data_IF_123682193056
#
_entry.id   IF_123682193056
#
_cell.length_a   1.000
_cell.length_b   1.000
_cell.length_c   1.000
_cell.angle_alpha   90.00
_cell.angle_beta   90.00
_cell.angle_gamma   90.00
#
_symmetry.space_group_name_H-M   'P 1'
#
loop_
_entity.id
_entity.type
_entity.pdbx_description
1 polymer ?
2 non-polymer ?
3 non-polymer ?
4 non-polymer ?
5 non-polymer ?
6 water ?
#
# COMPACT_ATOMS: atom_id res chain seq x y z
N UNK A 29 -14.54 -3.25 26.84
CA UNK A 29 -13.16 -3.58 27.19
C UNK A 29 -12.26 -3.36 26.00
N UNK A 30 -10.96 -3.30 26.24
CA UNK A 30 -9.98 -3.06 25.18
C UNK A 30 -9.68 -4.37 24.44
N UNK A 31 -9.79 -4.39 23.10
CA UNK A 31 -9.46 -5.66 22.43
C UNK A 31 -7.96 -5.92 22.41
N UNK A 32 -7.57 -7.19 22.24
CA UNK A 32 -6.16 -7.55 22.13
C UNK A 32 -5.51 -6.74 21.04
N UNK A 33 -4.29 -6.28 21.30
CA UNK A 33 -3.49 -5.67 20.25
C UNK A 33 -2.02 -6.06 20.44
N UNK A 34 -1.25 -6.07 19.34
CA UNK A 34 0.16 -6.42 19.45
C UNK A 34 0.94 -5.37 20.25
N UNK A 35 1.88 -5.84 21.06
CA UNK A 35 2.67 -4.95 21.92
C UNK A 35 4.12 -4.86 21.49
N UNK A 36 4.52 -5.74 20.58
CA UNK A 36 5.86 -5.73 20.02
C UNK A 36 5.76 -6.31 18.62
N UNK A 37 6.79 -6.09 17.83
CA UNK A 37 6.71 -6.44 16.40
C UNK A 37 6.43 -7.94 16.17
N UNK A 38 6.96 -8.82 17.02
CA UNK A 38 6.73 -10.26 16.79
C UNK A 38 5.29 -10.67 17.10
N UNK A 39 4.54 -9.84 17.84
CA UNK A 39 3.14 -10.14 18.12
C UNK A 39 2.31 -10.12 16.84
N UNK A 40 2.83 -9.52 15.76
CA UNK A 40 2.11 -9.57 14.48
C UNK A 40 1.99 -10.99 13.94
N UNK A 41 2.80 -11.91 14.45
CA UNK A 41 2.63 -13.32 14.13
C UNK A 41 1.22 -13.80 14.46
N UNK A 42 0.59 -13.17 15.45
CA UNK A 42 -0.69 -13.67 15.97
C UNK A 42 -1.89 -13.06 15.28
N UNK A 43 -1.68 -12.09 14.40
CA UNK A 43 -2.81 -11.51 13.73
C UNK A 43 -2.60 -11.45 12.22
N UNK A 44 -1.35 -11.53 11.77
CA UNK A 44 -1.07 -11.40 10.34
C UNK A 44 -1.58 -12.60 9.55
N UNK A 45 -1.91 -13.69 10.25
CA UNK A 45 -2.47 -14.88 9.60
C UNK A 45 -3.98 -14.99 9.76
N UNK A 46 -4.58 -14.03 10.46
CA UNK A 46 -6.02 -14.03 10.66
C UNK A 46 -6.69 -13.53 9.38
N UNK A 47 -6.41 -14.23 8.28
CA UNK A 47 -6.89 -13.84 6.96
C UNK A 47 -8.40 -14.04 6.86
N UNK A 48 -9.08 -12.99 6.39
CA UNK A 48 -10.52 -13.01 6.24
C UNK A 48 -10.90 -13.58 4.88
N UNK A 52 -5.46 -16.89 -2.20
CA UNK A 52 -5.80 -17.94 -3.14
C UNK A 52 -7.32 -18.12 -3.34
N UNK A 53 -8.12 -17.41 -2.55
CA UNK A 53 -9.57 -17.47 -2.71
C UNK A 53 -10.01 -16.38 -3.68
N UNK A 54 -10.01 -16.70 -4.98
CA UNK A 54 -10.35 -15.69 -5.98
C UNK A 54 -11.85 -15.39 -6.15
N UNK A 55 -12.16 -14.11 -6.32
CA UNK A 55 -13.53 -13.68 -6.56
C UNK A 55 -13.96 -14.18 -7.94
N UNK A 56 -15.26 -14.30 -8.15
CA UNK A 56 -15.79 -14.87 -9.38
C UNK A 56 -15.33 -14.12 -10.63
N UNK A 57 -15.22 -12.80 -10.53
CA UNK A 57 -14.79 -11.98 -11.66
C UNK A 57 -13.28 -11.79 -11.81
N UNK A 58 -12.49 -12.52 -11.02
CA UNK A 58 -11.03 -12.43 -11.13
C UNK A 58 -10.57 -12.99 -12.47
N UNK A 59 -9.63 -12.32 -13.14
CA UNK A 59 -9.18 -12.79 -14.45
C UNK A 59 -8.50 -14.15 -14.42
N UNK A 60 -8.05 -14.59 -13.24
CA UNK A 60 -7.49 -15.91 -13.10
C UNK A 60 -8.46 -16.94 -12.53
N UNK A 61 -9.73 -16.56 -12.34
CA UNK A 61 -10.71 -17.42 -11.67
C UNK A 61 -10.79 -18.84 -12.23
N UNK A 62 -10.65 -18.96 -13.54
CA UNK A 62 -10.73 -20.27 -14.20
C UNK A 62 -9.35 -20.77 -14.61
N UNK A 63 -8.30 -20.11 -14.15
CA UNK A 63 -6.96 -20.58 -14.51
C UNK A 63 -6.37 -21.38 -13.36
N UNK A 64 -6.27 -22.69 -13.57
CA UNK A 64 -5.75 -23.63 -12.58
C UNK A 64 -4.29 -23.42 -12.24
N UNK A 65 -3.49 -23.11 -13.25
CA UNK A 65 -2.06 -22.91 -13.03
C UNK A 65 -1.83 -21.66 -12.18
N UNK A 66 -2.49 -20.56 -12.54
CA UNK A 66 -2.40 -19.33 -11.76
C UNK A 66 -2.90 -19.58 -10.33
N UNK A 67 -3.99 -20.35 -10.21
CA UNK A 67 -4.54 -20.68 -8.90
C UNK A 67 -3.50 -21.40 -8.03
N UNK A 68 -2.75 -22.32 -8.63
CA UNK A 68 -1.72 -23.04 -7.90
C UNK A 68 -0.54 -22.13 -7.54
N UNK A 69 -0.21 -21.20 -8.42
CA UNK A 69 0.82 -20.21 -8.16
C UNK A 69 0.43 -19.32 -6.98
N UNK A 70 -0.84 -18.92 -6.96
CA UNK A 70 -1.35 -18.13 -5.84
C UNK A 70 -1.33 -18.89 -4.53
N UNK A 71 -1.63 -20.19 -4.55
CA UNK A 71 -1.49 -21.01 -3.35
C UNK A 71 -0.04 -21.05 -2.83
N UNK A 72 0.92 -21.19 -3.74
CA UNK A 72 2.32 -21.11 -3.40
C UNK A 72 2.65 -19.81 -2.65
N UNK A 73 2.23 -18.67 -3.19
CA UNK A 73 2.52 -17.41 -2.52
C UNK A 73 1.83 -17.30 -1.17
N UNK A 74 0.58 -17.75 -1.10
CA UNK A 74 -0.17 -17.65 0.15
C UNK A 74 0.50 -18.49 1.23
N UNK A 75 0.96 -19.69 0.87
CA UNK A 75 1.65 -20.54 1.84
C UNK A 75 2.95 -19.91 2.34
N UNK A 76 3.68 -19.22 1.45
CA UNK A 76 4.90 -18.52 1.89
C UNK A 76 4.59 -17.52 2.99
N UNK A 77 3.52 -16.77 2.80
CA UNK A 77 3.11 -15.78 3.78
C UNK A 77 2.61 -16.43 5.06
N UNK A 78 1.80 -17.47 4.93
CA UNK A 78 1.25 -18.13 6.12
C UNK A 78 2.35 -18.74 6.99
N UNK A 79 3.41 -19.22 6.35
CA UNK A 79 4.49 -19.88 7.08
C UNK A 79 5.56 -18.94 7.62
N UNK A 80 5.53 -17.69 7.15
CA UNK A 80 6.46 -16.67 7.60
C UNK A 80 6.26 -16.34 9.08
N UNK A 81 7.36 -16.18 9.80
CA UNK A 81 7.32 -15.71 11.19
C UNK A 81 8.26 -14.54 11.34
N UNK A 82 7.91 -13.57 12.18
CA UNK A 82 8.80 -12.44 12.40
C UNK A 82 10.22 -12.89 12.74
N UNK A 83 11.22 -12.27 12.10
CA UNK A 83 12.62 -12.65 12.29
C UNK A 83 13.15 -13.42 11.08
N UNK A 84 12.26 -14.08 10.36
CA UNK A 84 12.62 -14.79 9.13
C UNK A 84 13.06 -13.80 8.05
N UNK A 85 14.05 -14.19 7.24
CA UNK A 85 14.21 -13.47 5.98
C UNK A 85 12.98 -13.77 5.13
N UNK A 86 12.49 -12.78 4.39
CA UNK A 86 11.31 -13.04 3.55
C UNK A 86 11.74 -13.93 2.41
N UNK A 87 11.05 -15.08 2.24
CA UNK A 87 11.48 -16.01 1.19
C UNK A 87 11.65 -15.36 -0.17
N UNK A 88 12.78 -15.62 -0.82
CA UNK A 88 12.96 -15.08 -2.16
C UNK A 88 12.27 -15.99 -3.17
N UNK A 89 11.73 -15.36 -4.20
CA UNK A 89 10.90 -16.05 -5.17
C UNK A 89 11.55 -15.96 -6.53
N UNK A 90 11.57 -17.07 -7.26
CA UNK A 90 11.96 -17.01 -8.65
C UNK A 90 10.72 -16.69 -9.48
N UNK A 91 10.60 -15.45 -9.93
CA UNK A 91 9.47 -15.07 -10.76
C UNK A 91 9.59 -15.67 -12.17
N UNK A 92 8.44 -15.99 -12.76
CA UNK A 92 8.43 -16.58 -14.10
C UNK A 92 8.63 -15.50 -15.16
N UNK A 93 8.98 -15.93 -16.37
CA UNK A 93 9.16 -14.97 -17.47
C UNK A 93 7.87 -14.17 -17.70
N UNK A 94 6.74 -14.87 -17.60
CA UNK A 94 5.42 -14.25 -17.75
C UNK A 94 5.17 -13.19 -16.66
N UNK A 95 5.53 -13.51 -15.43
CA UNK A 95 5.35 -12.57 -14.32
C UNK A 95 6.23 -11.34 -14.52
N UNK A 96 7.48 -11.57 -14.89
CA UNK A 96 8.39 -10.46 -15.14
C UNK A 96 7.91 -9.59 -16.31
N UNK A 97 7.37 -10.21 -17.36
CA UNK A 97 6.83 -9.42 -18.47
C UNK A 97 5.66 -8.53 -18.03
N UNK A 98 4.81 -9.06 -17.15
CA UNK A 98 3.67 -8.31 -16.65
C UNK A 98 4.15 -7.10 -15.86
N UNK A 99 5.06 -7.34 -14.92
CA UNK A 99 5.74 -6.27 -14.19
C UNK A 99 6.36 -5.22 -15.13
N UNK A 100 7.11 -5.67 -16.14
CA UNK A 100 7.78 -4.76 -17.06
C UNK A 100 6.82 -3.85 -17.80
N UNK A 101 5.70 -4.43 -18.22
CA UNK A 101 4.68 -3.70 -18.96
C UNK A 101 4.12 -2.57 -18.09
N UNK A 102 3.76 -2.91 -16.87
CA UNK A 102 3.23 -1.94 -15.90
C UNK A 102 4.28 -0.87 -15.54
N UNK A 103 5.48 -1.35 -15.22
CA UNK A 103 6.63 -0.50 -14.87
C UNK A 103 6.95 0.54 -15.94
N UNK A 104 7.03 0.09 -17.18
CA UNK A 104 7.37 1.00 -18.28
C UNK A 104 6.37 2.14 -18.47
N UNK A 105 5.09 1.81 -18.42
CA UNK A 105 4.06 2.79 -18.65
C UNK A 105 3.91 3.77 -17.48
N UNK A 106 3.93 3.24 -16.26
CA UNK A 106 3.84 4.10 -15.09
C UNK A 106 5.03 5.05 -15.00
N UNK A 107 6.23 4.59 -15.30
CA UNK A 107 7.39 5.47 -15.20
C UNK A 107 7.38 6.64 -16.17
N UNK A 108 6.64 6.51 -17.27
CA UNK A 108 6.45 7.64 -18.16
C UNK A 108 5.62 8.75 -17.49
N UNK A 109 4.75 8.37 -16.56
CA UNK A 109 3.81 9.30 -15.95
C UNK A 109 4.29 9.92 -14.64
N UNK A 110 5.12 9.20 -13.89
CA UNK A 110 5.54 9.69 -12.57
C UNK A 110 6.13 11.11 -12.56
N UNK A 111 7.01 11.46 -13.53
CA UNK A 111 7.59 12.81 -13.46
C UNK A 111 6.56 13.95 -13.47
N UNK A 112 5.47 13.76 -14.20
CA UNK A 112 4.46 14.82 -14.27
C UNK A 112 3.30 14.65 -13.28
N UNK A 113 3.24 13.50 -12.60
CA UNK A 113 2.11 13.18 -11.72
C UNK A 113 2.47 12.98 -10.24
N UNK A 114 3.60 12.35 -9.97
CA UNK A 114 3.93 11.97 -8.59
C UNK A 114 4.50 13.09 -7.75
N UNK A 115 4.27 13.01 -6.45
CA UNK A 115 4.82 13.98 -5.53
C UNK A 115 6.35 13.91 -5.48
N UNK A 116 6.97 14.99 -5.01
CA UNK A 116 8.42 15.11 -5.04
C UNK A 116 9.11 14.04 -4.20
N UNK A 117 8.50 13.64 -3.08
CA UNK A 117 9.09 12.62 -2.22
C UNK A 117 9.15 11.28 -2.94
N UNK A 118 8.08 10.96 -3.67
CA UNK A 118 8.06 9.74 -4.46
C UNK A 118 9.20 9.76 -5.48
N UNK A 119 9.31 10.87 -6.22
CA UNK A 119 10.30 10.99 -7.28
C UNK A 119 11.74 10.96 -6.73
N UNK A 120 11.94 11.45 -5.51
CA UNK A 120 13.27 11.45 -4.91
C UNK A 120 13.71 10.02 -4.57
N UNK A 121 12.77 9.20 -4.11
CA UNK A 121 13.13 7.87 -3.63
C UNK A 121 13.15 6.76 -4.68
N UNK A 122 12.36 6.92 -5.74
CA UNK A 122 12.31 5.91 -6.80
C UNK A 122 13.70 5.54 -7.39
N UNK A 123 14.56 6.52 -7.70
CA UNK A 123 15.88 6.11 -8.23
C UNK A 123 16.78 5.39 -7.22
N UNK A 124 16.56 5.65 -5.93
CA UNK A 124 17.29 4.92 -4.91
C UNK A 124 16.94 3.44 -4.99
N UNK A 125 15.68 3.14 -5.31
CA UNK A 125 15.23 1.75 -5.41
C UNK A 125 15.75 1.04 -6.66
N UNK A 126 15.96 1.78 -7.74
CA UNK A 126 16.59 1.20 -8.93
C UNK A 126 18.04 0.87 -8.62
N UNK A 127 18.68 1.69 -7.80
CA UNK A 127 20.08 1.51 -7.50
C UNK A 127 20.32 0.37 -6.52
N UNK A 128 19.51 0.32 -5.47
CA UNK A 128 19.78 -0.60 -4.37
C UNK A 128 18.92 -1.86 -4.30
N UNK A 129 17.76 -1.83 -4.94
CA UNK A 129 16.81 -2.94 -4.83
C UNK A 129 16.44 -3.58 -6.15
N UNK A 130 17.11 -3.18 -7.23
CA UNK A 130 16.95 -3.86 -8.50
C UNK A 130 15.64 -3.60 -9.22
N UNK A 131 15.07 -2.42 -9.01
CA UNK A 131 13.90 -2.00 -9.78
C UNK A 131 14.32 -1.78 -11.24
N UNK A 132 13.95 -2.71 -12.10
CA UNK A 132 14.24 -2.61 -13.53
C UNK A 132 13.06 -3.19 -14.26
N UNK A 133 12.93 -2.86 -15.53
CA UNK A 133 11.85 -3.41 -16.34
C UNK A 133 11.90 -4.95 -16.43
N UNK A 134 13.09 -5.54 -16.40
CA UNK A 134 13.19 -6.98 -16.55
C UNK A 134 13.54 -7.69 -15.25
N UNK A 135 13.23 -7.06 -14.12
CA UNK A 135 13.51 -7.65 -12.84
C UNK A 135 12.49 -7.22 -11.80
N UNK A 136 11.79 -8.19 -11.21
CA UNK A 136 10.90 -7.89 -10.08
C UNK A 136 11.73 -7.91 -8.79
N UNK A 137 11.73 -6.79 -8.06
CA UNK A 137 12.48 -6.70 -6.80
C UNK A 137 12.01 -7.74 -5.79
N UNK A 138 12.94 -8.25 -4.98
CA UNK A 138 12.60 -9.17 -3.88
C UNK A 138 12.16 -8.40 -2.64
N UNK A 139 11.09 -8.86 -1.99
CA UNK A 139 10.62 -8.18 -0.78
C UNK A 139 11.69 -8.09 0.32
N UNK A 140 12.51 -9.14 0.46
CA UNK A 140 13.56 -9.07 1.48
C UNK A 140 14.53 -7.90 1.24
N UNK A 141 14.93 -7.68 -0.01
CA UNK A 141 15.83 -6.57 -0.32
C UNK A 141 15.17 -5.23 -0.07
N UNK A 142 13.92 -5.07 -0.48
CA UNK A 142 13.17 -3.86 -0.22
C UNK A 142 12.99 -3.61 1.28
N UNK A 143 12.71 -4.67 2.02
CA UNK A 143 12.57 -4.57 3.47
C UNK A 143 13.86 -4.08 4.12
N UNK A 144 14.99 -4.63 3.70
CA UNK A 144 16.28 -4.19 4.22
C UNK A 144 16.58 -2.71 3.92
N UNK A 145 16.23 -2.29 2.71
CA UNK A 145 16.36 -0.89 2.31
C UNK A 145 15.51 0.01 3.21
N UNK A 146 14.24 -0.34 3.38
CA UNK A 146 13.35 0.48 4.21
C UNK A 146 13.80 0.50 5.66
N UNK A 147 14.32 -0.61 6.15
CA UNK A 147 14.77 -0.63 7.55
C UNK A 147 15.88 0.39 7.77
N UNK A 148 16.79 0.52 6.82
CA UNK A 148 17.86 1.50 6.93
C UNK A 148 17.34 2.94 6.82
N UNK A 149 16.41 3.18 5.91
CA UNK A 149 15.94 4.55 5.63
C UNK A 149 15.01 5.11 6.71
N UNK A 150 14.00 4.32 7.10
CA UNK A 150 12.96 4.82 8.00
C UNK A 150 12.58 3.84 9.09
N UNK A 151 13.24 2.69 9.13
CA UNK A 151 12.84 1.65 10.06
C UNK A 151 11.60 0.88 9.66
N UNK A 152 11.01 1.20 8.51
CA UNK A 152 9.91 0.38 8.00
C UNK A 152 10.43 -0.97 7.55
N UNK A 153 9.55 -1.95 7.59
CA UNK A 153 9.89 -3.28 7.12
C UNK A 153 8.68 -3.89 6.46
N UNK A 154 8.90 -4.99 5.78
CA UNK A 154 7.85 -5.69 5.06
C UNK A 154 7.53 -7.01 5.74
N UNK A 155 6.25 -7.35 5.77
CA UNK A 155 5.80 -8.69 6.13
C UNK A 155 4.94 -9.23 4.99
N UNK A 156 5.30 -10.41 4.41
CA UNK A 156 4.42 -10.93 3.37
C UNK A 156 3.06 -11.34 3.96
N UNK A 157 1.99 -11.02 3.25
CA UNK A 157 0.68 -11.32 3.78
C UNK A 157 -0.08 -12.20 2.80
N UNK A 158 -0.82 -13.17 3.32
CA UNK A 158 -1.49 -14.13 2.45
C UNK A 158 -2.63 -13.47 1.67
N UNK A 159 -3.40 -12.63 2.35
CA UNK A 159 -4.52 -11.96 1.73
C UNK A 159 -5.09 -10.91 2.67
N UNK A 160 -6.37 -10.61 2.51
CA UNK A 160 -7.03 -9.53 3.25
C UNK A 160 -7.15 -9.81 4.75
N UNK A 161 -6.75 -8.83 5.55
CA UNK A 161 -6.89 -8.86 6.99
C UNK A 161 -7.96 -7.88 7.43
N UNK A 162 -8.48 -8.04 8.65
CA UNK A 162 -9.34 -6.98 9.20
C UNK A 162 -8.58 -5.66 9.21
N UNK A 163 -9.32 -4.55 9.14
CA UNK A 163 -8.58 -3.28 9.22
C UNK A 163 -7.82 -3.16 10.53
N UNK A 164 -8.36 -3.71 11.63
CA UNK A 164 -7.62 -3.67 12.87
C UNK A 164 -6.25 -4.35 12.73
N UNK A 165 -6.23 -5.56 12.20
CA UNK A 165 -4.97 -6.29 12.09
C UNK A 165 -4.02 -5.64 11.08
N UNK A 166 -4.55 -5.20 9.96
CA UNK A 166 -3.71 -4.56 8.95
C UNK A 166 -3.09 -3.26 9.49
N UNK A 167 -3.90 -2.38 10.06
CA UNK A 167 -3.36 -1.13 10.58
C UNK A 167 -2.41 -1.37 11.77
N UNK A 168 -2.64 -2.43 12.55
CA UNK A 168 -1.76 -2.67 13.68
C UNK A 168 -0.31 -2.86 13.24
N UNK A 169 -0.07 -3.39 12.04
CA UNK A 169 1.29 -3.56 11.58
C UNK A 169 2.00 -2.22 11.50
N UNK A 170 1.29 -1.20 11.02
CA UNK A 170 1.89 0.13 10.86
C UNK A 170 2.41 0.69 12.17
N UNK A 171 1.81 0.30 13.29
CA UNK A 171 2.28 0.74 14.60
C UNK A 171 3.74 0.37 14.85
N UNK A 172 4.19 -0.72 14.22
CA UNK A 172 5.58 -1.18 14.37
C UNK A 172 6.35 -0.95 13.10
N UNK A 173 5.86 -0.03 12.29
CA UNK A 173 6.42 0.27 10.96
C UNK A 173 6.57 -1.00 10.14
N UNK A 174 5.52 -1.83 10.17
CA UNK A 174 5.47 -3.03 9.35
C UNK A 174 4.37 -2.86 8.31
N UNK A 175 4.74 -3.04 7.05
CA UNK A 175 3.77 -2.99 5.98
C UNK A 175 3.46 -4.40 5.52
N UNK A 176 2.19 -4.81 5.66
CA UNK A 176 1.74 -6.14 5.21
C UNK A 176 1.59 -6.05 3.70
N UNK A 177 2.38 -6.89 3.03
CA UNK A 177 2.65 -6.75 1.62
C UNK A 177 2.33 -8.03 0.82
N UNK A 178 1.57 -7.91 -0.27
CA UNK A 178 1.35 -9.05 -1.15
C UNK A 178 2.62 -9.35 -1.98
N UNK A 179 2.84 -10.63 -2.25
CA UNK A 179 4.05 -11.08 -2.95
C UNK A 179 3.79 -11.62 -4.35
N UNK A 180 2.54 -11.95 -4.64
CA UNK A 180 2.16 -12.51 -5.93
C UNK A 180 2.02 -11.42 -6.98
N UNK A 181 1.91 -11.84 -8.24
CA UNK A 181 1.78 -10.92 -9.35
C UNK A 181 0.39 -11.07 -9.95
N UNK A 182 -0.17 -9.96 -10.42
CA UNK A 182 -1.45 -9.98 -11.12
C UNK A 182 -1.41 -10.92 -12.31
N UNK A 183 -2.58 -11.37 -12.74
CA UNK A 183 -2.69 -12.24 -13.89
C UNK A 183 -2.24 -11.53 -15.16
N UNK A 184 -1.54 -12.26 -16.02
CA UNK A 184 -0.91 -11.66 -17.19
C UNK A 184 -1.89 -11.19 -18.28
N UNK A 185 -3.13 -11.65 -18.21
CA UNK A 185 -4.13 -11.31 -19.22
C UNK A 185 -4.49 -9.83 -19.23
N UNK A 186 -4.34 -9.18 -18.07
CA UNK A 186 -4.61 -7.75 -17.96
C UNK A 186 -3.58 -7.09 -17.05
N UNK A 187 -2.43 -6.71 -17.62
CA UNK A 187 -1.35 -6.11 -16.83
C UNK A 187 -1.73 -4.77 -16.21
N UNK A 188 -2.61 -4.04 -16.87
CA UNK A 188 -2.93 -2.69 -16.41
C UNK A 188 -4.00 -2.60 -15.35
N UNK A 189 -4.80 -3.65 -15.19
CA UNK A 189 -5.83 -3.64 -14.17
C UNK A 189 -5.75 -4.86 -13.26
N UNK A 190 -5.94 -4.63 -11.96
CA UNK A 190 -5.94 -5.72 -10.99
C UNK A 190 -7.11 -5.45 -10.03
N UNK A 191 -7.79 -6.52 -9.63
CA UNK A 191 -8.98 -6.39 -8.76
C UNK A 191 -8.59 -6.34 -7.29
N UNK A 192 -7.29 -6.37 -7.04
CA UNK A 192 -6.80 -6.48 -5.68
C UNK A 192 -5.38 -5.97 -5.65
N UNK A 193 -4.84 -5.77 -4.45
CA UNK A 193 -3.43 -5.43 -4.40
C UNK A 193 -2.60 -6.62 -4.88
N UNK A 194 -1.54 -6.34 -5.62
CA UNK A 194 -0.54 -7.35 -5.97
C UNK A 194 0.83 -6.75 -5.69
N UNK A 195 1.89 -7.52 -5.89
CA UNK A 195 3.22 -7.02 -5.59
C UNK A 195 3.63 -5.82 -6.44
N UNK A 196 3.14 -5.72 -7.67
CA UNK A 196 3.45 -4.54 -8.48
C UNK A 196 2.92 -3.28 -7.78
N UNK A 197 1.71 -3.35 -7.25
CA UNK A 197 1.15 -2.25 -6.48
C UNK A 197 1.97 -1.94 -5.24
N UNK A 198 2.41 -2.97 -4.53
CA UNK A 198 3.19 -2.72 -3.33
C UNK A 198 4.51 -2.04 -3.62
N UNK A 199 5.22 -2.59 -4.60
CA UNK A 199 6.57 -2.13 -4.94
C UNK A 199 6.62 -0.76 -5.62
N UNK A 200 5.68 -0.53 -6.53
CA UNK A 200 5.64 0.74 -7.25
C UNK A 200 4.80 1.79 -6.56
N UNK A 201 3.72 1.36 -5.91
CA UNK A 201 2.86 2.31 -5.23
C UNK A 201 3.26 2.71 -3.82
N UNK A 202 3.59 1.73 -2.98
CA UNK A 202 3.82 2.03 -1.57
C UNK A 202 5.27 2.24 -1.14
N UNK A 203 6.16 1.42 -1.65
CA UNK A 203 7.52 1.43 -1.13
C UNK A 203 8.25 2.77 -1.25
N UNK A 204 8.15 3.48 -2.40
CA UNK A 204 8.95 4.72 -2.44
C UNK A 204 8.57 5.73 -1.37
N UNK A 205 7.32 5.77 -0.93
CA UNK A 205 6.94 6.70 0.12
C UNK A 205 7.23 6.17 1.52
N UNK A 206 7.22 4.86 1.72
CA UNK A 206 7.60 4.31 3.02
C UNK A 206 9.07 4.61 3.31
N UNK A 207 9.83 4.92 2.26
CA UNK A 207 11.23 5.32 2.41
C UNK A 207 11.41 6.79 2.82
N UNK A 208 10.32 7.54 2.91
CA UNK A 208 10.40 8.96 3.27
C UNK A 208 10.05 9.14 4.74
N UNK A 209 10.97 9.72 5.55
CA UNK A 209 10.70 9.82 6.99
C UNK A 209 9.37 10.49 7.36
N UNK A 210 9.01 11.59 6.72
CA UNK A 210 7.75 12.25 7.09
C UNK A 210 6.53 11.36 6.84
N UNK A 211 6.56 10.64 5.72
CA UNK A 211 5.47 9.75 5.37
C UNK A 211 5.44 8.53 6.30
N UNK A 212 6.62 7.99 6.63
CA UNK A 212 6.71 6.86 7.54
C UNK A 212 6.13 7.21 8.91
N UNK A 213 6.41 8.43 9.39
CA UNK A 213 5.85 8.86 10.67
C UNK A 213 4.33 8.99 10.59
N UNK A 214 3.84 9.60 9.52
CA UNK A 214 2.40 9.73 9.28
C UNK A 214 1.73 8.35 9.31
N UNK A 215 2.29 7.41 8.56
CA UNK A 215 1.74 6.06 8.51
C UNK A 215 1.79 5.35 9.86
N UNK A 216 2.94 5.41 10.52
CA UNK A 216 3.06 4.76 11.82
C UNK A 216 2.00 5.30 12.78
N UNK A 217 1.72 6.60 12.73
CA UNK A 217 0.76 7.15 13.69
C UNK A 217 -0.67 6.71 13.43
N UNK A 218 -1.02 6.38 12.19
CA UNK A 218 -2.31 5.73 11.94
C UNK A 218 -2.35 4.39 12.70
N UNK A 219 -1.29 3.60 12.56
CA UNK A 219 -1.23 2.33 13.26
C UNK A 219 -1.29 2.48 14.78
N UNK A 220 -0.51 3.42 15.31
CA UNK A 220 -0.48 3.62 16.75
C UNK A 220 -1.87 4.02 17.28
N UNK A 221 -2.54 4.90 16.56
CA UNK A 221 -3.87 5.33 16.97
C UNK A 221 -4.84 4.16 16.97
N UNK A 222 -4.64 3.21 16.07
CA UNK A 222 -5.59 2.10 15.95
C UNK A 222 -5.48 1.08 17.06
N UNK A 223 -4.32 1.00 17.73
CA UNK A 223 -4.08 -0.09 18.68
C UNK A 223 -5.04 -0.06 19.86
N UNK A 224 -5.84 -1.11 20.00
CA UNK A 224 -6.81 -1.18 21.10
C UNK A 224 -7.98 -0.23 20.93
N UNK A 225 -8.09 0.42 19.78
CA UNK A 225 -9.18 1.37 19.56
C UNK A 225 -10.52 0.66 19.36
N UNK A 226 -11.61 1.40 19.50
CA UNK A 226 -12.93 0.83 19.27
C UNK A 226 -13.08 0.42 17.80
N UNK A 227 -14.00 -0.48 17.53
CA UNK A 227 -14.29 -0.87 16.14
C UNK A 227 -14.60 0.35 15.29
N UNK A 228 -15.43 1.23 15.84
CA UNK A 228 -15.80 2.48 15.19
C UNK A 228 -14.58 3.32 14.82
N UNK A 229 -13.67 3.49 15.78
CA UNK A 229 -12.46 4.27 15.55
C UNK A 229 -11.56 3.63 14.50
N UNK A 230 -11.38 2.31 14.58
CA UNK A 230 -10.58 1.59 13.58
C UNK A 230 -11.14 1.82 12.18
N UNK A 231 -12.46 1.76 12.03
CA UNK A 231 -13.05 1.94 10.71
C UNK A 231 -12.78 3.34 10.18
N UNK A 232 -12.89 4.34 11.05
CA UNK A 232 -12.60 5.72 10.63
C UNK A 232 -11.12 5.92 10.26
N UNK A 233 -10.23 5.31 11.04
CA UNK A 233 -8.81 5.37 10.72
C UNK A 233 -8.51 4.69 9.39
N UNK A 234 -9.17 3.56 9.15
CA UNK A 234 -8.97 2.84 7.89
C UNK A 234 -9.41 3.69 6.69
N UNK A 235 -10.49 4.43 6.83
CA UNK A 235 -10.98 5.27 5.74
C UNK A 235 -10.01 6.43 5.53
N UNK A 236 -9.51 7.02 6.61
CA UNK A 236 -8.49 8.08 6.48
C UNK A 236 -7.24 7.55 5.80
N UNK A 237 -6.82 6.35 6.21
CA UNK A 237 -5.71 5.65 5.56
C UNK A 237 -5.97 5.51 4.05
N UNK A 238 -7.17 5.04 3.70
CA UNK A 238 -7.52 4.82 2.30
C UNK A 238 -7.38 6.09 1.46
N UNK A 239 -7.85 7.21 1.99
CA UNK A 239 -7.87 8.45 1.22
C UNK A 239 -6.60 9.30 1.37
N UNK A 240 -5.58 8.73 2.00
CA UNK A 240 -4.25 9.33 2.04
C UNK A 240 -3.25 8.34 1.46
N UNK A 241 -2.88 7.33 2.26
CA UNK A 241 -1.90 6.35 1.83
C UNK A 241 -2.27 5.66 0.51
N UNK A 242 -3.55 5.35 0.28
CA UNK A 242 -3.90 4.64 -0.96
C UNK A 242 -4.32 5.57 -2.11
N UNK A 243 -5.07 6.64 -1.82
CA UNK A 243 -5.60 7.47 -2.90
C UNK A 243 -5.41 8.97 -2.72
N UNK A 244 -4.43 9.35 -1.91
CA UNK A 244 -4.19 10.74 -1.59
C UNK A 244 -3.57 11.57 -2.70
N UNK A 245 -3.95 12.85 -2.70
CA UNK A 245 -3.29 13.88 -3.50
C UNK A 245 -2.66 14.84 -2.53
N UNK A 246 -1.64 15.56 -2.98
CA UNK A 246 -1.09 16.61 -2.14
C UNK A 246 -0.82 17.84 -2.98
N UNK A 247 -0.68 18.98 -2.33
CA UNK A 247 -0.37 20.22 -3.02
C UNK A 247 1.07 20.62 -2.75
N UNK A 248 1.85 20.74 -3.82
CA UNK A 248 3.26 21.07 -3.71
C UNK A 248 3.60 22.15 -4.71
N UNK A 249 4.18 23.24 -4.22
CA UNK A 249 4.49 24.41 -5.05
C UNK A 249 3.29 24.80 -5.91
N UNK A 250 2.09 24.75 -5.31
CA UNK A 250 0.87 25.17 -5.99
C UNK A 250 0.23 24.15 -6.92
N UNK A 251 0.89 23.01 -7.10
CA UNK A 251 0.42 22.00 -8.03
C UNK A 251 -0.19 20.81 -7.30
N UNK A 252 -1.20 20.18 -7.90
CA UNK A 252 -1.70 18.92 -7.37
C UNK A 252 -0.80 17.78 -7.79
N UNK A 253 -0.34 16.99 -6.82
CA UNK A 253 0.51 15.84 -7.09
C UNK A 253 -0.12 14.60 -6.45
N UNK A 254 0.32 13.42 -6.87
CA UNK A 254 -0.23 12.18 -6.36
C UNK A 254 0.71 11.50 -5.37
N UNK A 255 0.18 11.09 -4.22
CA UNK A 255 0.97 10.23 -3.33
C UNK A 255 0.31 8.90 -2.97
N UNK A 256 -0.98 8.75 -3.29
CA UNK A 256 -1.68 7.50 -2.98
C UNK A 256 -1.16 6.33 -3.80
N UNK A 257 -0.83 5.23 -3.12
CA UNK A 257 -0.26 4.06 -3.76
C UNK A 257 -1.19 3.40 -4.78
N UNK A 258 -2.49 3.41 -4.51
CA UNK A 258 -3.48 2.89 -5.44
C UNK A 258 -3.53 3.66 -6.75
N UNK A 259 -3.25 4.96 -6.68
CA UNK A 259 -3.13 5.77 -7.89
C UNK A 259 -1.81 5.54 -8.59
N UNK A 260 -0.74 5.48 -7.79
CA UNK A 260 0.60 5.34 -8.36
C UNK A 260 0.82 3.99 -9.04
N UNK A 261 -0.06 3.02 -8.84
CA UNK A 261 0.10 1.75 -9.57
C UNK A 261 -1.02 1.49 -10.58
N UNK A 262 -1.87 2.48 -10.83
CA UNK A 262 -2.98 2.34 -11.77
C UNK A 262 -2.82 3.38 -12.87
N UNK A 263 -2.48 2.95 -14.08
CA UNK A 263 -2.19 3.93 -15.13
C UNK A 263 -3.40 4.81 -15.44
N UNK A 264 -4.58 4.21 -15.49
CA UNK A 264 -5.76 4.97 -15.89
C UNK A 264 -6.20 5.92 -14.79
N UNK A 265 -6.20 5.48 -13.53
CA UNK A 265 -6.68 6.37 -12.47
C UNK A 265 -5.65 7.44 -12.12
N UNK A 266 -4.36 7.13 -12.28
CA UNK A 266 -3.31 8.12 -12.06
C UNK A 266 -3.54 9.32 -12.96
N UNK A 267 -3.84 9.04 -14.22
CA UNK A 267 -4.12 10.12 -15.17
C UNK A 267 -5.43 10.83 -14.84
N UNK A 268 -6.44 10.05 -14.47
CA UNK A 268 -7.76 10.60 -14.15
C UNK A 268 -7.69 11.56 -12.97
N UNK A 269 -6.92 11.18 -11.95
CA UNK A 269 -6.88 11.94 -10.71
C UNK A 269 -6.40 13.39 -10.93
N UNK A 270 -5.50 13.60 -11.88
CA UNK A 270 -5.02 14.96 -12.17
C UNK A 270 -5.59 15.52 -13.47
N UNK A 271 -6.65 14.90 -13.99
CA UNK A 271 -7.17 15.25 -15.32
C UNK A 271 -7.97 16.55 -15.35
N UNK A 272 -8.65 16.87 -14.26
CA UNK A 272 -9.56 17.99 -14.26
C UNK A 272 -11.00 17.53 -14.23
N UNK A 273 -11.19 16.23 -14.43
CA UNK A 273 -12.52 15.64 -14.41
C UNK A 273 -12.80 14.99 -13.07
N UNK A 274 -11.84 15.06 -12.17
CA UNK A 274 -11.98 14.47 -10.84
C UNK A 274 -12.48 15.47 -9.82
N UNK A 275 -13.36 15.03 -8.92
CA UNK A 275 -13.78 15.87 -7.81
C UNK A 275 -12.72 15.78 -6.73
N UNK A 276 -12.26 16.93 -6.23
CA UNK A 276 -11.26 16.96 -5.15
C UNK A 276 -11.74 17.83 -4.00
N UNK A 277 -11.42 17.38 -2.78
CA UNK A 277 -11.80 18.08 -1.56
C UNK A 277 -10.60 18.15 -0.65
N UNK A 278 -10.57 19.12 0.27
CA UNK A 278 -9.46 19.12 1.23
C UNK A 278 -9.50 17.92 2.15
N UNK A 279 -8.34 17.34 2.43
CA UNK A 279 -8.28 16.31 3.47
C UNK A 279 -8.71 16.92 4.80
N UNK A 280 -9.68 16.27 5.44
CA UNK A 280 -10.24 16.73 6.70
C UNK A 280 -10.84 15.50 7.35
N UNK A 281 -10.13 14.89 8.31
CA UNK A 281 -10.52 13.55 8.78
C UNK A 281 -11.99 13.41 9.15
N UNK A 282 -12.56 14.39 9.85
CA UNK A 282 -13.96 14.29 10.28
C UNK A 282 -14.89 14.14 9.06
N UNK A 283 -14.57 14.83 7.97
CA UNK A 283 -15.34 14.68 6.73
C UNK A 283 -14.91 13.49 5.86
N UNK A 284 -13.60 13.34 5.66
CA UNK A 284 -13.05 12.23 4.90
C UNK A 284 -13.52 10.84 5.39
N UNK A 285 -13.65 10.67 6.70
CA UNK A 285 -13.96 9.34 7.23
C UNK A 285 -15.42 8.92 6.95
N UNK A 286 -16.21 9.85 6.44
CA UNK A 286 -17.60 9.55 6.09
C UNK A 286 -17.73 9.08 4.64
N UNK A 287 -16.64 9.16 3.89
CA UNK A 287 -16.65 8.80 2.47
C UNK A 287 -16.50 7.31 2.25
N UNK A 288 -17.29 6.76 1.33
CA UNK A 288 -17.21 5.34 1.02
C UNK A 288 -15.96 5.06 0.20
N UNK A 289 -15.30 3.94 0.50
CA UNK A 289 -14.09 3.53 -0.23
C UNK A 289 -14.52 2.62 -1.37
N UNK A 290 -14.40 3.10 -2.60
CA UNK A 290 -14.82 2.29 -3.75
C UNK A 290 -13.74 1.28 -4.16
N UNK A 291 -14.17 0.13 -4.67
CA UNK A 291 -13.25 -0.95 -5.03
C UNK A 291 -13.13 -1.29 -6.52
N UNK A 292 -14.28 -1.35 -7.20
CA UNK A 292 -14.33 -1.75 -8.61
C UNK A 292 -14.35 -0.60 -9.62
N UNK A 293 -14.31 0.63 -9.14
CA UNK A 293 -14.31 1.78 -10.01
C UNK A 293 -13.30 2.81 -9.55
N UNK A 294 -13.09 3.85 -10.35
CA UNK A 294 -12.37 5.03 -9.87
C UNK A 294 -13.06 5.53 -8.60
N UNK A 295 -12.32 6.23 -7.75
CA UNK A 295 -12.93 6.92 -6.63
C UNK A 295 -13.86 8.02 -7.11
N UNK A 296 -14.87 8.36 -6.31
CA UNK A 296 -15.80 9.44 -6.65
C UNK A 296 -15.20 10.77 -6.28
N UNK A 297 -14.27 10.76 -5.33
CA UNK A 297 -13.66 11.97 -4.84
C UNK A 297 -12.25 11.65 -4.37
N UNK A 298 -11.34 12.62 -4.49
CA UNK A 298 -10.00 12.49 -3.95
C UNK A 298 -9.79 13.60 -2.94
N UNK A 299 -9.01 13.31 -1.91
CA UNK A 299 -8.73 14.30 -0.87
C UNK A 299 -7.30 14.81 -0.98
N UNK A 300 -7.16 16.13 -0.88
CA UNK A 300 -5.86 16.78 -1.04
C UNK A 300 -5.30 17.18 0.32
N UNK A 301 -4.12 16.65 0.63
CA UNK A 301 -3.38 17.01 1.83
C UNK A 301 -2.44 18.16 1.49
N UNK A 302 -2.19 19.06 2.43
CA UNK A 302 -1.26 20.16 2.18
C UNK A 302 0.19 19.68 2.18
N UNK A 303 0.47 18.70 3.03
CA UNK A 303 1.78 18.07 3.16
C UNK A 303 1.62 16.84 4.02
N UNK A 304 2.64 15.99 4.07
CA UNK A 304 2.57 14.85 4.97
C UNK A 304 2.57 15.33 6.42
N UNK A 305 3.31 16.40 6.68
CA UNK A 305 3.36 16.98 8.02
C UNK A 305 1.97 17.47 8.44
N UNK A 306 1.27 18.16 7.54
CA UNK A 306 -0.04 18.67 7.87
C UNK A 306 -1.07 17.55 8.01
N UNK A 307 -1.02 16.56 7.13
CA UNK A 307 -1.93 15.42 7.24
C UNK A 307 -1.75 14.74 8.60
N UNK A 308 -0.49 14.61 9.00
CA UNK A 308 -0.15 14.03 10.29
C UNK A 308 -0.72 14.84 11.45
N UNK A 309 -0.57 16.16 11.38
CA UNK A 309 -1.14 17.04 12.42
C UNK A 309 -2.67 16.92 12.48
N UNK A 310 -3.31 16.88 11.32
CA UNK A 310 -4.77 16.76 11.29
C UNK A 310 -5.23 15.42 11.88
N UNK A 311 -4.48 14.36 11.64
CA UNK A 311 -4.83 13.07 12.23
C UNK A 311 -4.63 13.09 13.75
N UNK A 312 -3.61 13.80 14.24
CA UNK A 312 -3.42 13.91 15.68
C UNK A 312 -4.63 14.57 16.35
N UNK A 313 -5.14 15.63 15.73
CA UNK A 313 -6.30 16.35 16.25
C UNK A 313 -7.52 15.43 16.25
N UNK A 314 -7.68 14.71 15.14
CA UNK A 314 -8.82 13.81 14.95
C UNK A 314 -8.83 12.64 15.92
N UNK A 315 -7.70 11.97 16.08
CA UNK A 315 -7.66 10.78 16.92
C UNK A 315 -7.99 11.07 18.38
N UNK A 316 -7.74 12.30 18.83
CA UNK A 316 -8.13 12.69 20.18
C UNK A 316 -9.64 12.59 20.35
N UNK A 317 -10.38 12.86 19.28
CA UNK A 317 -11.85 12.86 19.36
C UNK A 317 -12.48 11.47 19.28
N UNK A 318 -11.74 10.48 18.83
CA UNK A 318 -12.30 9.13 18.65
C UNK A 318 -11.65 8.06 19.54
N UNK A 319 -10.61 8.44 20.26
CA UNK A 319 -9.89 7.44 21.07
C UNK A 319 -9.42 8.03 22.40
#
# INVERSE_FOLDING_TARGET
MKHHHHHHHGAAGTSLYKKAGENLYFQGSVPWFPKKISDLDHCANRVLMYGSELDADHPGFKDNVYRKRRKYFADLAMNYKHGDPIPKVEFTEEEIKTWGTVFQELNKLYPTHACREYLKNLPLLSKYCGYREDNIPQLEDVSNFLKERTGFSIRPVAGYLSPRDFLSGLAFRVFHCTQYVRHSSDPFYTPEPDTCHELLGHVPLLAEPSFAQFSQEIGLASLGASEEAVQKLATCYFFTVEFGLCKQDGQLRVFGAGLLSSISELKHALSGHAKVKPFDPKITCKQECLITTFQDVYFVSESFEDAKEKMREFTKTIKRPFGVKY
#
